data_IF_790419528274
#
_entry.id   IF_790419528274
#
_cell.length_a   1.000
_cell.length_b   1.000
_cell.length_c   1.000
_cell.angle_alpha   90.00
_cell.angle_beta   90.00
_cell.angle_gamma   90.00
#
_symmetry.space_group_name_H-M   'P 1'
#
loop_
_entity.id
_entity.type
_entity.pdbx_description
1 polymer ?
#
# COMPACT_ATOMS: atom_id res chain seq x y z
N UNK A 1 -8.48 -7.44 -17.52
CA UNK A 1 -7.23 -7.36 -16.52
C UNK A 1 -8.25 -5.97 -16.82
N UNK A 2 -8.07 -5.17 -15.32
CA UNK A 2 -8.75 -3.92 -15.05
C UNK A 2 -8.03 -3.33 -13.98
N UNK A 3 -7.89 -1.63 -14.06
CA UNK A 3 -7.05 -1.39 -13.25
C UNK A 3 -7.60 -0.39 -12.58
N UNK A 4 -7.71 0.13 -11.29
CA UNK A 4 -8.30 1.03 -10.61
C UNK A 4 -6.68 1.70 -9.96
N UNK A 5 -6.82 3.29 -9.64
CA UNK A 5 -5.85 4.00 -8.74
C UNK A 5 -6.36 4.52 -7.79
N UNK A 6 -5.65 3.92 -6.38
CA UNK A 6 -5.74 4.31 -5.38
C UNK A 6 -5.02 5.86 -5.05
N UNK A 7 -5.55 6.96 -4.57
CA UNK A 7 -4.95 8.35 -4.29
C UNK A 7 -3.88 7.83 -2.52
N UNK A 8 -2.88 8.42 -2.59
CA UNK A 8 -2.37 8.45 -0.82
C UNK A 8 -1.68 9.58 -0.62
N UNK A 9 -2.24 10.08 0.31
CA UNK A 9 -2.16 11.40 0.97
C UNK A 9 -1.24 11.85 1.90
N UNK A 10 -0.18 12.38 2.40
CA UNK A 10 0.21 11.94 3.39
C UNK A 10 0.09 13.59 3.88
N UNK A 11 -0.59 13.22 5.22
CA UNK A 11 -0.99 14.66 6.25
C UNK A 11 -0.39 15.11 7.11
N UNK A 12 1.05 14.38 7.05
CA UNK A 12 1.74 14.74 8.21
C UNK A 12 3.23 15.76 7.81
N UNK A 13 3.71 16.55 8.68
CA UNK A 13 5.07 16.82 8.36
C UNK A 13 6.68 16.31 8.32
N UNK A 14 5.68 15.04 8.40
CA UNK A 14 7.21 13.95 8.43
C UNK A 14 7.13 13.19 7.41
N UNK A 15 8.29 12.10 6.76
CA UNK A 15 8.69 11.25 5.40
C UNK A 15 7.62 10.35 6.08
N UNK A 16 7.31 9.61 5.48
CA UNK A 16 6.25 8.41 5.63
C UNK A 16 6.98 7.30 4.89
N UNK A 17 7.14 5.77 5.77
CA UNK A 17 7.18 4.80 4.43
C UNK A 17 5.79 3.83 4.64
N UNK A 18 5.26 3.79 3.40
CA UNK A 18 3.86 3.04 3.66
C UNK A 18 4.02 1.53 2.80
N UNK A 19 3.24 0.88 3.58
CA UNK A 19 3.53 -0.55 3.12
C UNK A 19 1.85 -1.22 2.21
N UNK A 20 1.70 -1.97 1.59
CA UNK A 20 0.26 -2.13 1.03
C UNK A 20 0.61 -3.59 0.57
N UNK A 21 -0.64 -4.51 1.21
CA UNK A 21 -0.80 -6.16 1.44
C UNK A 21 -2.49 -6.07 0.94
N UNK A 22 -2.41 -6.92 0.45
CA UNK A 22 -3.69 -7.77 -0.43
C UNK A 22 -4.07 -9.18 0.53
N UNK A 23 -5.72 -9.22 0.61
CA UNK A 23 -5.62 -10.60 0.24
C UNK A 23 -5.55 -11.56 -0.78
N UNK A 24 -5.24 -11.39 -1.57
CA UNK A 24 -4.95 -12.27 -2.60
C UNK A 24 -4.05 -11.49 -3.76
N UNK A 25 -2.69 -12.27 -3.65
CA UNK A 25 -1.67 -11.98 -4.21
C UNK A 25 -2.16 -12.20 -5.78
N UNK A 26 -2.89 -13.25 -6.20
CA UNK A 26 -3.03 -13.80 -7.15
C UNK A 26 -4.12 -13.05 -8.31
N UNK A 27 -4.68 -12.39 -7.52
CA UNK A 27 -5.97 -11.59 -8.20
C UNK A 27 -5.76 -10.10 -8.23
N UNK A 28 -4.68 -9.59 -7.10
CA UNK A 28 -4.47 -8.25 -7.05
C UNK A 28 -2.76 -7.86 -7.75
N UNK A 29 -2.31 -7.08 -7.84
CA UNK A 29 -1.21 -6.55 -8.28
C UNK A 29 -1.69 -5.24 -7.93
N UNK A 30 -0.54 -4.89 -6.99
CA UNK A 30 -0.20 -3.80 -6.64
C UNK A 30 0.56 -2.63 -6.82
N UNK A 31 1.32 -1.72 -7.86
CA UNK A 31 2.24 -1.45 -8.56
C UNK A 31 2.84 -0.35 -7.33
N UNK A 32 4.17 -0.69 -7.13
CA UNK A 32 5.26 0.04 -5.63
C UNK A 32 4.47 -0.58 -4.61
N UNK A 33 4.46 -1.50 -4.08
CA UNK A 33 3.47 -1.54 -2.67
C UNK A 33 4.31 -1.57 -1.63
N UNK A 34 5.41 -0.62 -1.71
CA UNK A 34 6.58 -0.48 -0.70
C UNK A 34 7.18 0.61 -1.05
N UNK A 35 6.74 1.56 -0.95
CA UNK A 35 7.83 3.46 -1.16
C UNK A 35 7.23 3.85 0.32
N UNK A 36 8.52 5.39 -0.10
CA UNK A 36 8.35 6.47 0.70
C UNK A 36 7.21 7.26 0.16
N UNK A 37 6.92 8.22 0.89
CA UNK A 37 5.67 9.76 0.67
C UNK A 37 6.69 10.82 1.65
N UNK A 38 7.16 11.74 0.98
CA UNK A 38 7.68 13.03 1.49
C UNK A 38 6.34 14.01 2.35
N UNK A 39 7.06 14.78 3.68
CA UNK A 39 6.06 15.26 4.27
C UNK A 39 4.63 15.91 2.91
N UNK A 40 3.59 16.47 3.36
CA UNK A 40 2.21 17.15 2.79
C UNK A 40 2.09 16.25 1.13
N UNK A 41 2.75 15.28 0.76
CA UNK A 41 2.54 14.73 -1.15
C UNK A 41 2.07 13.77 -0.48
N UNK A 42 1.05 13.61 -1.89
CA UNK A 42 0.36 12.48 -2.32
C UNK A 42 1.02 11.88 -3.74
N UNK A 43 0.71 10.49 -3.76
CA UNK A 43 1.30 9.42 -4.72
C UNK A 43 -0.16 8.62 -4.76
N UNK A 44 0.04 8.16 -6.08
CA UNK A 44 -0.59 7.43 -6.88
C UNK A 44 -0.59 6.27 -6.82
N UNK A 45 -1.26 4.87 -6.85
CA UNK A 45 -0.76 3.69 -6.53
C UNK A 45 -1.82 2.71 -7.37
N UNK A 46 -1.09 2.40 -9.01
CA UNK A 46 -2.71 1.54 -9.51
C UNK A 46 -2.14 -0.02 -8.88
N UNK A 47 -3.22 -0.60 -9.23
CA UNK A 47 -3.90 -1.89 -8.92
C UNK A 47 -4.68 -2.61 -9.89
N UNK A 48 -3.93 -3.72 -9.94
CA UNK A 48 -4.51 -4.02 -11.71
C UNK A 48 -5.20 -5.57 -10.79
N UNK A 49 -6.40 -6.00 -11.06
CA UNK A 49 -7.55 -6.82 -11.18
C UNK A 49 -6.85 -8.12 -12.04
N UNK A 50 -6.81 -9.24 -11.45
CA UNK A 50 -6.15 -10.14 -12.49
C UNK A 50 -7.28 -11.87 -13.07
N UNK A 51 -8.21 -11.53 -12.76
CA UNK A 51 -9.03 -12.74 -12.52
C UNK A 51 -9.37 -13.16 -13.80
N UNK A 52 -9.35 -14.35 -13.70
CA UNK A 52 -9.80 -15.14 -15.30
C UNK A 52 -11.55 -15.48 -15.29
N UNK A 53 -12.02 -15.28 -16.57
CA UNK A 53 -13.38 -15.61 -16.00
C UNK A 53 -14.20 -16.63 -15.62
N UNK A 54 -13.17 -17.77 -15.01
CA UNK A 54 -13.76 -19.04 -14.03
C UNK A 54 -13.90 -18.32 -12.70
N UNK A 55 -13.37 -17.19 -12.06
CA UNK A 55 -12.93 -16.52 -10.94
C UNK A 55 -14.32 -15.68 -10.46
N UNK A 56 -14.91 -16.55 -9.68
CA UNK A 56 -16.39 -16.31 -9.01
C UNK A 56 -15.62 -14.77 -8.13
N UNK A 57 -16.85 -13.87 -8.61
CA UNK A 57 -17.14 -12.84 -7.66
C UNK A 57 -16.94 -13.02 -5.97
N UNK A 58 -15.95 -12.86 -5.67
CA UNK A 58 -15.67 -12.50 -4.10
C UNK A 58 -15.71 -11.11 -3.08
N UNK A 59 -16.71 -10.68 -2.48
CA UNK A 59 -16.70 -9.48 -1.75
C UNK A 59 -15.81 -9.72 -0.41
N UNK A 60 -15.40 -10.79 -0.34
CA UNK A 60 -14.38 -10.25 1.44
C UNK A 60 -13.22 -10.09 0.72
N UNK A 61 -12.21 -9.82 -0.77
CA UNK A 61 -11.05 -8.86 -0.49
C UNK A 61 -10.82 -7.76 -0.26
N UNK A 62 -10.13 -7.20 0.57
CA UNK A 62 -9.23 -5.98 1.08
C UNK A 62 -8.07 -5.68 0.89
N UNK A 63 -7.74 -4.29 1.11
CA UNK A 63 -6.36 -3.89 0.97
C UNK A 63 -6.01 -2.95 2.23
N UNK A 64 -4.86 -3.57 2.72
CA UNK A 64 -3.85 -3.13 3.89
C UNK A 64 -3.23 -2.04 3.83
N UNK A 65 -3.09 -0.38 4.36
CA UNK A 65 -2.32 0.52 4.24
C UNK A 65 -2.02 0.73 5.17
N UNK A 66 -0.88 0.52 5.37
CA UNK A 66 0.09 0.71 6.38
C UNK A 66 1.16 1.71 6.43
N UNK A 67 1.97 2.34 7.55
CA UNK A 67 2.55 3.56 7.76
C UNK A 67 3.40 3.55 9.00
N UNK A 68 4.75 4.29 8.46
CA UNK A 68 5.88 4.23 9.52
C UNK A 68 6.25 5.51 9.44
N UNK A 69 6.69 6.30 10.46
CA UNK A 69 7.84 7.12 9.99
C UNK A 69 8.84 6.44 9.39
N UNK A 70 9.52 7.76 8.55
CA UNK A 70 10.78 7.11 7.86
C UNK A 70 12.06 8.26 8.11
N UNK A 71 13.64 7.94 8.87
CA UNK A 71 14.42 9.02 8.78
C UNK A 71 15.02 9.74 7.57
N UNK A 72 15.96 10.66 7.42
CA UNK A 72 16.72 10.78 6.30
C UNK A 72 17.54 9.69 6.10
N UNK A 73 17.81 9.71 4.43
CA UNK A 73 18.85 8.67 3.98
C UNK A 73 18.64 7.61 3.64
N UNK A 74 17.25 6.71 3.96
CA UNK A 74 16.74 5.70 4.14
C UNK A 74 15.88 5.04 3.01
N UNK A 75 15.80 3.76 3.07
CA UNK A 75 15.13 3.41 1.84
C UNK A 75 13.22 2.90 2.38
N UNK A 76 12.38 2.93 1.87
CA UNK A 76 10.90 2.33 2.52
C UNK A 76 11.33 0.72 2.87
N UNK A 77 12.16 0.03 2.12
CA UNK A 77 12.72 -1.22 2.71
C UNK A 77 13.41 -1.49 3.71
N UNK A 78 14.03 -0.44 3.66
CA UNK A 78 15.22 -0.62 4.63
C UNK A 78 14.58 -0.45 6.31
N UNK A 79 13.77 0.88 6.27
CA UNK A 79 12.76 1.02 7.13
C UNK A 79 11.98 0.06 7.48
N UNK A 80 11.37 -0.75 6.72
CA UNK A 80 10.39 -1.57 7.12
C UNK A 80 11.19 -2.84 7.44
N UNK A 81 12.31 -3.27 7.33
CA UNK A 81 13.05 -4.39 8.16
C UNK A 81 14.02 -4.08 9.27
N UNK A 82 14.04 -2.97 9.49
CA UNK A 82 14.21 -2.45 10.88
C UNK A 82 13.13 -2.33 12.12
N UNK A 83 11.99 -1.71 11.25
CA UNK A 83 10.87 -1.56 12.25
C UNK A 83 10.61 -2.45 12.77
N UNK A 84 10.29 -2.32 14.33
CA UNK A 84 9.86 -3.61 15.07
C UNK A 84 8.57 -2.87 15.50
N UNK A 85 7.86 -4.29 15.81
CA UNK A 85 6.49 -3.95 16.41
C UNK A 85 5.24 -3.39 15.26
N UNK A 86 4.07 -2.79 15.59
CA UNK A 86 3.17 -2.82 14.78
C UNK A 86 3.32 -1.25 13.72
N UNK A 87 2.61 -0.99 12.75
CA UNK A 87 2.73 0.22 12.29
C UNK A 87 1.60 1.11 12.82
N UNK A 88 2.51 2.41 12.92
CA UNK A 88 1.84 3.72 13.27
C UNK A 88 0.62 3.90 12.42
N UNK A 89 0.12 3.40 11.44
CA UNK A 89 -1.12 3.61 11.20
C UNK A 89 -1.60 2.76 10.31
N UNK A 90 -2.90 2.32 10.27
CA UNK A 90 -3.61 1.35 9.06
C UNK A 90 -4.88 1.91 8.42
N UNK A 91 -4.80 1.50 7.16
CA UNK A 91 -6.19 1.58 6.54
C UNK A 91 -6.90 0.67 6.00
N UNK A 92 -8.15 0.16 6.19
CA UNK A 92 -8.59 -1.15 5.38
C UNK A 92 -9.55 -0.83 4.19
N UNK A 93 -9.19 -1.04 3.10
CA UNK A 93 -10.32 -0.48 1.85
C UNK A 93 -10.56 -2.25 1.08
N UNK A 94 -11.77 -1.92 1.32
CA UNK A 94 -12.70 -3.16 0.68
C UNK A 94 -12.65 -2.98 -1.28
N UNK A 95 -12.27 -4.10 -1.24
CA UNK A 95 -11.83 -4.09 -2.98
C UNK A 95 -13.09 -4.87 -3.71
#
# INVERSE_FOLDING_TARGET
QETVTMTLKNRTDQKLAYKIKCTSNELFRIAKPIDLIKPRATTQITITYRASKDTEPDNRHHMGVYFIPAPEGCTAASVWAEHYGSAVGKQRVKV
#
